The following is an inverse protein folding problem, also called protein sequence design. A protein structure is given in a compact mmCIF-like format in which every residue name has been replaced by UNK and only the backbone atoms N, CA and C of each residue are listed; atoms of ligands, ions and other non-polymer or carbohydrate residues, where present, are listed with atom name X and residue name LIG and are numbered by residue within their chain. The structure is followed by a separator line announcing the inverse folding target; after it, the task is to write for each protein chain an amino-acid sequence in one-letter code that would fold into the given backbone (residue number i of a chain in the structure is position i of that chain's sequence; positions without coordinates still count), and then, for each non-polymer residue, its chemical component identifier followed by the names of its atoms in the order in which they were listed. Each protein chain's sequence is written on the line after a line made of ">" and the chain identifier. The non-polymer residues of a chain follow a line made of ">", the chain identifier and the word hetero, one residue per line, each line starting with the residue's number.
data_IF_018096882454
#
_entry.id   IF_018096882454
#
_cell.length_a   1.000
_cell.length_b   1.000
_cell.length_c   1.000
_cell.angle_alpha   90.00
_cell.angle_beta   90.00
_cell.angle_gamma   90.00
#
_symmetry.space_group_name_H-M   'P 1'
#
loop_
_entity.id
_entity.type
_entity.pdbx_description
1 polymer ?
#
# COMPACT_ATOMS: atom_id res chain seq x y z
N UNK A 1 32.11 34.65 19.70
CA UNK A 1 30.81 34.72 19.68
C UNK A 1 29.72 35.34 18.20
N UNK A 2 28.76 34.32 18.48
CA UNK A 2 28.12 34.21 17.72
C UNK A 2 27.00 34.69 16.15
N UNK A 3 27.34 33.97 14.91
CA UNK A 3 26.11 33.76 14.38
C UNK A 3 26.04 32.83 13.51
N UNK A 4 25.34 31.79 13.37
CA UNK A 4 25.06 31.07 12.56
C UNK A 4 24.04 31.95 10.97
N UNK A 5 24.58 31.81 10.04
CA UNK A 5 23.93 32.50 9.00
C UNK A 5 22.46 31.29 8.80
N UNK A 6 21.69 32.30 8.60
CA UNK A 6 20.07 31.14 8.32
C UNK A 6 20.32 31.77 6.71
N UNK A 7 20.42 30.13 6.36
CA UNK A 7 20.08 30.08 5.13
C UNK A 7 18.97 29.60 4.83
N UNK A 8 17.80 30.65 3.83
CA UNK A 8 16.91 30.96 3.66
C UNK A 8 15.98 29.77 3.70
N UNK A 9 15.17 29.30 4.23
CA UNK A 9 13.87 27.61 4.36
C UNK A 9 13.16 27.62 3.00
N UNK A 10 12.97 28.28 1.76
CA UNK A 10 12.24 28.13 1.13
C UNK A 10 12.27 27.25 0.01
N UNK A 11 13.44 27.12 -0.81
CA UNK A 11 14.03 26.29 -1.70
C UNK A 11 14.17 24.49 -0.74
N UNK A 12 14.04 24.29 0.09
CA UNK A 12 13.82 22.93 0.97
C UNK A 12 12.52 22.87 1.13
N UNK A 13 11.62 24.10 1.57
CA UNK A 13 10.34 23.52 1.65
C UNK A 13 9.42 23.38 0.54
N UNK A 14 10.25 23.69 -0.52
CA UNK A 14 9.05 23.75 -1.92
C UNK A 14 9.47 22.26 -2.66
N UNK A 15 10.90 21.78 -2.37
CA UNK A 15 11.27 20.67 -2.99
C UNK A 15 10.60 19.17 -1.96
N UNK A 16 10.29 19.58 -0.31
CA UNK A 16 9.97 18.73 0.03
C UNK A 16 8.59 18.72 -0.12
N UNK A 17 7.62 19.86 -0.43
CA UNK A 17 5.94 19.61 -0.99
C UNK A 17 6.30 19.28 -2.60
N UNK A 18 6.86 19.34 -3.49
CA UNK A 18 7.18 18.42 -4.39
C UNK A 18 7.05 17.08 -4.49
N UNK A 19 7.90 16.74 -3.47
CA UNK A 19 8.36 14.95 -3.46
C UNK A 19 6.90 14.52 -2.35
N UNK A 20 6.46 15.30 -1.92
CA UNK A 20 4.92 14.82 -1.37
C UNK A 20 3.93 14.77 -1.69
N UNK A 21 3.92 15.87 -3.25
CA UNK A 21 3.08 15.74 -3.96
C UNK A 21 3.16 14.74 -5.13
N UNK A 22 4.65 14.37 -5.67
CA UNK A 22 4.66 13.28 -6.82
C UNK A 22 4.66 11.69 -5.52
N UNK A 23 5.02 12.01 -4.11
CA UNK A 23 4.26 10.52 -3.49
C UNK A 23 2.83 9.62 -3.54
N UNK A 24 1.93 11.35 -3.40
CA UNK A 24 0.05 11.23 -3.53
C UNK A 24 -0.25 11.07 -4.82
N UNK A 25 0.42 11.38 -5.87
CA UNK A 25 0.12 11.25 -7.03
C UNK A 25 0.18 9.62 -7.54
N UNK A 26 1.66 9.31 -7.15
CA UNK A 26 1.56 7.67 -7.34
C UNK A 26 0.86 6.70 -6.63
N UNK A 27 0.66 7.10 -4.89
CA UNK A 27 -0.45 6.19 -4.43
C UNK A 27 -1.67 6.63 -5.12
N UNK A 28 -1.97 7.80 -5.76
CA UNK A 28 -3.52 7.56 -6.22
C UNK A 28 -3.49 6.81 -7.79
N UNK A 29 -2.56 6.90 -8.64
CA UNK A 29 -2.50 6.16 -9.43
C UNK A 29 -2.16 4.37 -9.34
N UNK A 30 -1.52 4.26 -8.23
CA UNK A 30 -1.69 2.91 -7.77
C UNK A 30 -2.88 2.01 -7.18
N UNK A 31 -3.52 3.25 -6.45
CA UNK A 31 -4.78 2.85 -6.20
C UNK A 31 -6.13 2.46 -7.46
N UNK A 32 -5.89 3.49 -8.40
CA UNK A 32 -6.70 2.95 -9.35
C UNK A 32 -6.37 1.88 -9.86
N UNK A 33 -5.33 1.82 -10.11
CA UNK A 33 -4.47 0.23 -11.10
C UNK A 33 -5.14 -0.78 -10.44
N UNK A 34 -5.40 -1.34 -9.00
CA UNK A 34 -5.84 -2.19 -8.00
C UNK A 34 -7.49 -1.62 -8.17
N UNK A 35 -8.18 -0.94 -8.72
CA UNK A 35 -9.53 -1.05 -8.52
C UNK A 35 -10.04 -1.25 -9.77
N UNK A 36 -9.20 -0.77 -10.93
CA UNK A 36 -9.33 -1.36 -11.94
C UNK A 36 -9.23 -2.83 -12.32
N UNK A 37 -8.46 -3.30 -11.55
CA UNK A 37 -7.88 -4.81 -11.65
C UNK A 37 -6.45 -5.13 -12.32
N UNK A 38 -5.89 -4.15 -13.24
CA UNK A 38 -4.58 -3.84 -13.51
C UNK A 38 -3.63 -4.37 -13.00
N UNK A 39 -3.22 -4.30 -11.25
CA UNK A 39 -2.73 -4.59 -10.45
C UNK A 39 -3.33 -5.44 -9.81
N UNK A 40 -2.55 -6.77 -9.09
CA UNK A 40 -2.63 -7.50 -7.75
C UNK A 40 -1.75 -6.69 -7.07
N UNK A 41 -3.21 -6.80 -5.18
CA UNK A 41 -2.37 -6.22 -4.40
C UNK A 41 -1.45 -7.31 -3.74
N UNK A 42 -1.95 -8.67 -4.58
CA UNK A 42 -0.65 -9.70 -3.78
C UNK A 42 0.53 -9.18 -4.68
N UNK A 43 0.54 -9.22 -5.63
CA UNK A 43 1.38 -8.21 -6.44
C UNK A 43 2.59 -7.26 -5.15
N UNK A 44 1.42 -5.99 -5.26
CA UNK A 44 2.03 -4.84 -4.79
C UNK A 44 3.07 -4.95 -3.26
N UNK A 45 2.62 -6.44 -2.56
CA UNK A 45 2.34 -6.98 -1.46
C UNK A 45 3.85 -7.42 -1.07
N UNK A 46 4.27 -8.08 -2.54
CA UNK A 46 5.10 -9.58 -2.36
C UNK A 46 6.68 -8.17 -3.28
N UNK A 47 6.03 -6.97 -4.11
CA UNK A 47 7.12 -5.98 -4.35
C UNK A 47 6.21 -4.71 -4.30
N UNK A 48 6.44 -4.45 -3.07
CA UNK A 48 5.57 -2.78 -2.81
C UNK A 48 6.76 -1.84 -3.20
N UNK A 49 6.17 -0.77 -4.11
CA UNK A 49 6.93 0.25 -4.91
C UNK A 49 7.55 1.50 -3.62
N UNK A 50 8.58 1.73 -3.86
CA UNK A 50 8.94 2.88 -2.89
C UNK A 50 7.76 4.17 -1.84
N UNK A 51 6.87 4.37 -3.04
CA UNK A 51 6.12 5.10 -2.53
C UNK A 51 5.31 4.69 -1.46
N UNK A 52 4.80 3.22 -2.16
CA UNK A 52 3.70 2.15 -1.08
C UNK A 52 4.27 1.65 0.39
N UNK A 53 5.93 2.07 0.43
CA UNK A 53 6.67 1.26 1.19
C UNK A 53 6.16 1.94 2.58
N UNK A 54 5.80 3.29 3.03
CA UNK A 54 5.15 4.15 3.79
C UNK A 54 3.40 3.68 4.03
N UNK A 55 3.11 2.66 2.97
CA UNK A 55 2.15 2.80 3.32
C UNK A 55 1.16 1.61 4.00
N UNK A 56 0.03 1.83 4.40
CA UNK A 56 -0.95 1.00 5.12
C UNK A 56 -1.52 0.19 4.32
N UNK A 57 -0.80 -1.83 5.20
CA UNK A 57 -2.05 -2.77 4.48
C UNK A 57 -3.52 -2.20 4.45
N UNK A 58 -4.05 -1.77 5.46
CA UNK A 58 -5.19 -1.72 5.18
C UNK A 58 -6.06 -1.10 3.73
N UNK A 59 -5.24 0.14 3.88
CA UNK A 59 -5.25 0.97 2.55
C UNK A 59 -5.27 0.42 1.23
N UNK A 60 -3.77 -0.72 1.11
CA UNK A 60 -3.83 -1.01 0.31
C UNK A 60 -4.88 -2.23 -0.55
N UNK A 61 -5.10 -3.16 0.56
CA UNK A 61 -6.68 -4.03 0.63
C UNK A 61 -7.76 -3.48 0.46
N UNK A 62 -8.40 -2.34 1.38
CA UNK A 62 -9.59 -1.37 0.78
C UNK A 62 -9.65 -0.73 -0.66
N UNK A 63 -8.23 -0.75 -1.57
CA UNK A 63 -8.42 -0.35 -2.98
C UNK A 63 -9.14 -1.09 -3.80
N UNK A 64 -8.96 -2.69 -3.33
CA UNK A 64 -9.36 -3.48 -4.35
C UNK A 64 -11.03 -3.81 -4.43
N UNK A 65 -11.11 -4.06 -5.54
CA UNK A 65 -12.90 -4.49 -5.45
C UNK A 65 -13.42 -5.40 -4.77
N UNK A 66 -14.35 -5.17 -4.14
CA UNK A 66 -15.33 -6.10 -3.49
C UNK A 66 -14.08 -6.45 -1.94
N UNK A 67 -13.51 -5.38 -1.55
CA UNK A 67 -12.94 -5.79 -0.27
C UNK A 67 -13.54 -4.43 0.53
N UNK A 68 -13.98 -4.65 1.71
CA UNK A 68 -14.44 -3.41 2.39
C UNK A 68 -14.03 -3.63 4.06
N UNK A 69 -13.95 -2.86 5.08
CA UNK A 69 -13.51 -3.17 6.00
C UNK A 69 -13.89 -3.68 6.99
N UNK A 70 -14.52 -4.67 7.08
CA UNK A 70 -15.40 -5.82 7.67
C UNK A 70 -14.16 -7.00 7.10
N UNK A 71 -13.62 -6.71 5.96
CA UNK A 71 -13.36 -8.31 4.80
C UNK A 71 -11.98 -7.59 5.39
N UNK A 72 -11.27 -6.86 5.13
CA UNK A 72 -9.81 -6.58 5.42
C UNK A 72 -9.22 -6.86 7.12
N UNK A 73 -10.65 -6.27 7.90
CA UNK A 73 -10.31 -6.69 9.40
C UNK A 73 -9.83 -8.28 9.93
N UNK A 74 -10.50 -8.78 9.15
CA UNK A 74 -11.07 -10.38 9.12
C UNK A 74 -9.64 -11.30 8.58
N UNK A 75 -9.40 -10.40 7.39
CA UNK A 75 -8.22 -10.70 6.77
C UNK A 75 -6.98 -10.65 7.73
N UNK A 76 -6.80 -9.44 7.68
CA UNK A 76 -5.73 -9.30 8.72
C UNK A 76 -4.93 -9.91 10.21
N UNK A 77 -6.43 -9.79 10.81
CA UNK A 77 -6.82 -10.24 12.16
C UNK A 77 -6.01 -11.54 12.00
N UNK A 78 -6.69 -12.68 10.80
CA UNK A 78 -6.45 -14.09 11.17
C UNK A 78 -4.76 -14.25 10.60
N UNK A 79 -3.88 -13.63 10.04
CA UNK A 79 -2.39 -13.00 10.06
C UNK A 79 -2.20 -12.68 11.46
N UNK A 80 -2.58 -11.77 12.45
CA UNK A 80 -2.17 -11.05 13.52
C UNK A 80 -1.56 -10.00 13.47
N UNK A 81 -1.77 -9.06 11.58
CA UNK A 81 -1.33 -7.53 11.63
C UNK A 81 -2.46 -6.86 11.56
N UNK A 82 -1.87 -5.59 11.91
CA UNK A 82 -2.79 -4.39 12.05
C UNK A 82 -2.90 -3.61 10.88
N UNK A 83 -4.06 -3.38 10.91
CA UNK A 83 -4.46 -2.29 9.46
C UNK A 83 -3.65 -0.90 8.60
N UNK A 84 -3.39 -0.75 10.10
CA UNK A 84 -1.98 0.39 10.02
C UNK A 84 -0.98 -0.10 9.99
N UNK A 85 -0.11 -1.18 9.99
CA UNK A 85 1.20 -1.67 9.68
C UNK A 85 1.05 -1.13 8.25
N UNK A 86 2.60 -0.82 8.35
CA UNK A 86 2.93 -0.05 6.54
C UNK A 86 3.46 -1.67 5.69
N UNK A 87 3.60 -1.64 4.14
CA UNK A 87 4.22 -2.42 3.58
C UNK A 87 5.16 -2.48 3.88
N UNK A 88 6.35 -1.70 4.12
CA UNK A 88 7.79 -1.77 4.91
C UNK A 88 7.72 -2.14 6.23
N UNK A 89 7.58 -2.50 6.88
CA UNK A 89 7.00 -3.24 7.93
C UNK A 89 6.82 -4.36 8.57
N UNK A 90 6.01 -5.21 7.02
CA UNK A 90 6.40 -6.65 6.74
C UNK A 90 7.40 -7.07 6.53
N UNK A 91 7.43 -8.44 7.32
CA UNK A 91 8.72 -9.67 6.62
C UNK A 91 8.00 -10.07 5.68
N UNK A 92 9.39 -10.60 5.06
CA UNK A 92 9.10 -11.06 3.47
C UNK A 92 8.03 -12.42 4.03
N UNK A 93 8.36 -12.99 5.02
CA UNK A 93 7.40 -14.44 5.45
C UNK A 93 5.70 -13.47 5.20
N UNK A 94 5.71 -12.91 5.84
CA UNK A 94 4.54 -12.27 6.17
C UNK A 94 3.49 -11.69 4.61
N UNK A 95 4.45 -10.61 3.89
CA UNK A 95 4.05 -10.66 2.71
C UNK A 95 3.67 -11.94 1.89
N UNK A 96 4.34 -12.87 1.85
CA UNK A 96 4.71 -14.59 0.89
C UNK A 96 3.08 -14.75 1.31
N UNK A 97 3.39 -15.06 2.68
CA UNK A 97 1.98 -15.59 3.29
C UNK A 97 0.46 -14.68 2.49
N UNK A 98 0.38 -13.53 2.72
CA UNK A 98 -0.59 -12.18 2.68
C UNK A 98 -1.05 -12.71 1.20
N UNK A 99 0.67 -12.97 0.39
CA UNK A 99 -0.29 -12.52 -0.93
C UNK A 99 -0.39 -14.31 -1.42
N UNK A 100 0.25 -15.03 -0.86
CA UNK A 100 -0.45 -16.59 -1.12
C UNK A 100 -1.70 -16.57 -1.09
N UNK A 101 -2.40 -16.38 0.23
CA UNK A 101 -3.87 -16.43 0.64
C UNK A 101 -4.94 -15.24 -0.56
N UNK A 102 -4.15 -14.23 -0.38
CA UNK A 102 -5.04 -13.06 -1.62
C UNK A 102 -4.83 -13.95 -2.93
N UNK A 103 -4.25 -14.44 -3.21
CA UNK A 103 -4.19 -14.62 -5.34
C UNK A 103 -5.16 -16.24 -4.82
N UNK A 104 -4.85 -17.52 -4.09
CA UNK A 104 -6.33 -18.06 -3.35
C UNK A 104 -7.47 -17.90 -3.62
N UNK A 105 -7.73 -16.79 -2.64
CA UNK A 105 -9.51 -16.03 -2.48
C UNK A 105 -9.63 -15.42 -4.01
N UNK A 106 -8.87 -14.92 -4.60
CA UNK A 106 -8.69 -14.24 -6.17
C UNK A 106 -9.30 -15.39 -7.05
N UNK A 107 -8.74 -16.67 -7.23
CA UNK A 107 -8.70 -18.20 -8.26
C UNK A 107 -10.12 -18.50 -7.72
N UNK A 108 -10.33 -19.08 -6.50
CA UNK A 108 -11.55 -19.13 -6.11
C UNK A 108 -12.92 -18.49 -6.17
N UNK A 109 -12.69 -17.04 -6.21
CA UNK A 109 -14.24 -16.02 -7.06
C UNK A 109 -14.16 -15.54 -8.43
N UNK A 110 -13.16 -16.24 -9.15
CA UNK A 110 -12.44 -16.37 -10.61
C UNK A 110 -13.70 -17.93 -11.00
N UNK A 111 -13.49 -18.45 -10.12
CA UNK A 111 -13.83 -20.43 -10.62
C UNK A 111 -15.21 -20.80 -10.11
N UNK A 112 -15.81 -19.62 -9.46
CA UNK A 112 -17.40 -19.29 -8.46
C UNK A 112 -18.22 -18.20 -10.18
N UNK A 113 -17.52 -17.97 -10.91
CA UNK A 113 -18.12 -16.97 -11.52
C UNK A 113 -17.85 -18.18 -13.03
N UNK A 114 -17.30 -19.41 -13.09
CA UNK A 114 -17.44 -20.04 -14.37
C UNK A 114 -16.69 -19.77 -15.64
N UNK A 115 -15.65 -18.54 -15.48
CA UNK A 115 -14.75 -18.60 -16.36
C UNK A 115 -13.24 -18.62 -15.98
#
# INVERSE_FOLDING_TARGET
>A
MSETATMTPAPQRLRALERANAVRLARAELKRRIAEGEASAADVILDPPAEAFSWAIGELLMSQRRWGNTRCRKFLSRHHITETKTLGALTDRQRRLLADELESCRTRALELIGV
#
